data_IF_559100478167
#
_entry.id   IF_559100478167
#
_cell.length_a   1.000
_cell.length_b   1.000
_cell.length_c   1.000
_cell.angle_alpha   90.00
_cell.angle_beta   90.00
_cell.angle_gamma   90.00
#
_symmetry.space_group_name_H-M   'P 1'
#
loop_
_entity.id
_entity.type
_entity.pdbx_description
1 polymer ?
#
# COMPACT_ATOMS: atom_id res chain seq x y z
N UNK A 1 -7.35 -21.11 0.71
CA UNK A 1 -6.53 -20.23 -0.65
C UNK A 1 -8.23 -19.50 -0.98
N UNK A 2 -7.82 -18.06 -0.92
CA UNK A 2 -8.66 -16.89 -0.89
C UNK A 2 -8.71 -16.48 -2.44
N UNK A 3 -9.40 -15.19 -1.91
CA UNK A 3 -9.68 -14.20 -3.29
C UNK A 3 -8.31 -13.11 -3.04
N UNK A 4 -8.22 -12.69 -4.61
CA UNK A 4 -7.69 -11.48 -5.09
C UNK A 4 -8.25 -10.43 -6.19
N UNK A 5 -8.70 -9.29 -5.79
CA UNK A 5 -9.27 -8.76 -6.51
C UNK A 5 -7.98 -7.37 -7.09
N UNK A 6 -8.22 -6.93 -8.46
CA UNK A 6 -6.94 -5.95 -8.99
C UNK A 6 -8.48 -4.68 -9.43
N UNK A 7 -7.77 -3.97 -8.87
CA UNK A 7 -8.49 -2.25 -8.70
C UNK A 7 -8.36 -0.66 -8.86
N UNK A 8 -8.89 -0.12 -8.83
CA UNK A 8 -8.48 1.41 -9.00
C UNK A 8 -9.38 2.11 -8.46
N UNK A 9 -8.91 2.91 -6.97
CA UNK A 9 -9.73 3.78 -6.61
C UNK A 9 -9.81 5.38 -6.77
N UNK A 10 -9.57 5.26 -7.91
CA UNK A 10 -9.90 6.84 -8.34
C UNK A 10 -11.41 6.58 -8.98
N UNK A 11 -11.78 5.17 -9.63
CA UNK A 11 -12.70 4.88 -10.74
C UNK A 11 -14.13 5.12 -10.09
N UNK A 12 -15.42 4.93 -10.39
CA UNK A 12 -16.28 4.27 -10.23
C UNK A 12 -16.98 2.89 -9.65
N UNK A 13 -16.33 2.45 -10.97
CA UNK A 13 -17.14 0.55 -10.67
C UNK A 13 -15.87 -0.01 -9.99
N UNK A 14 -14.18 0.06 -10.23
CA UNK A 14 -13.09 0.01 -8.77
C UNK A 14 -12.72 -0.07 -7.99
N UNK A 15 -13.92 1.28 -7.55
CA UNK A 15 -13.97 1.45 -6.17
C UNK A 15 -14.96 1.11 -5.74
N UNK A 16 -16.65 1.61 -5.89
CA UNK A 16 -17.48 1.74 -5.36
C UNK A 16 -18.34 0.03 -5.43
N UNK A 17 -18.26 -0.72 -7.09
CA UNK A 17 -18.57 -2.10 -6.99
C UNK A 17 -17.63 -3.26 -6.66
N UNK A 18 -15.96 -2.33 -6.83
CA UNK A 18 -15.61 -3.60 -5.95
C UNK A 18 -15.29 -3.42 -4.50
N UNK A 19 -15.23 -2.57 -3.52
CA UNK A 19 -15.41 -2.96 -2.47
C UNK A 19 -16.69 -3.48 -1.93
N UNK A 20 -18.16 -3.15 -2.87
CA UNK A 20 -19.39 -3.57 -2.59
C UNK A 20 -18.94 -5.42 -2.76
N UNK A 21 -18.35 -5.98 -4.00
CA UNK A 21 -18.01 -7.14 -4.01
C UNK A 21 -16.95 -7.60 -2.61
N UNK A 22 -16.25 -7.08 -2.47
CA UNK A 22 -14.98 -7.10 -1.67
C UNK A 22 -16.33 -8.02 -0.22
N UNK A 23 -17.14 -6.99 0.04
CA UNK A 23 -18.16 -6.90 1.38
C UNK A 23 -18.82 -7.95 0.91
N UNK A 24 -19.28 -8.42 0.23
CA UNK A 24 -20.33 -9.58 -0.29
C UNK A 24 -19.53 -10.91 -0.01
N UNK A 25 -18.30 -11.51 -0.95
CA UNK A 25 -17.10 -11.97 -0.60
C UNK A 25 -16.92 -12.46 0.94
N UNK A 26 -16.91 -11.30 1.95
CA UNK A 26 -16.64 -11.67 2.96
C UNK A 26 -17.68 -11.71 4.19
N UNK A 27 -18.94 -11.38 3.78
CA UNK A 27 -19.91 -12.02 4.27
C UNK A 27 -20.25 -13.64 3.65
N UNK A 28 -20.17 -13.94 2.54
CA UNK A 28 -19.89 -15.11 2.01
C UNK A 28 -19.11 -16.31 2.45
N UNK A 29 -17.72 -15.77 2.27
CA UNK A 29 -16.34 -16.40 2.60
C UNK A 29 -15.56 -15.95 3.92
N UNK A 30 -16.27 -15.89 5.11
CA UNK A 30 -15.34 -15.19 6.18
C UNK A 30 -13.91 -15.81 6.53
N UNK A 31 -13.87 -17.37 6.26
CA UNK A 31 -12.77 -18.35 6.65
C UNK A 31 -11.83 -18.11 5.61
N UNK A 32 -11.89 -17.14 4.48
CA UNK A 32 -10.87 -16.97 3.22
C UNK A 32 -10.34 -15.73 3.09
N UNK A 33 -8.70 -15.79 2.77
CA UNK A 33 -8.37 -14.64 3.02
C UNK A 33 -8.29 -14.05 1.66
N UNK A 34 -8.71 -12.35 1.56
CA UNK A 34 -9.01 -12.01 0.83
C UNK A 34 -7.77 -10.34 0.39
N UNK A 35 -7.36 -10.63 -0.41
CA UNK A 35 -6.24 -9.70 -1.17
C UNK A 35 -6.90 -8.88 -1.93
N UNK A 36 -5.86 -7.36 -1.92
CA UNK A 36 -6.34 -6.65 -3.31
C UNK A 36 -5.14 -6.06 -3.89
N UNK A 37 -4.80 -5.65 -4.96
CA UNK A 37 -4.17 -4.81 -5.71
C UNK A 37 -4.95 -3.54 -6.07
N UNK A 38 -4.55 -2.34 -5.16
CA UNK A 38 -5.42 -1.28 -5.03
C UNK A 38 -4.67 -0.17 -5.87
N UNK A 39 -5.07 0.42 -7.01
CA UNK A 39 -4.27 1.57 -7.74
C UNK A 39 -5.03 2.39 -6.99
N UNK A 40 -4.57 3.57 -6.26
CA UNK A 40 -4.37 4.59 -5.99
C UNK A 40 -4.20 5.56 -6.68
N UNK A 41 -5.16 6.85 -6.81
CA UNK A 41 -5.36 7.56 -7.95
C UNK A 41 -3.82 8.79 -7.75
N UNK A 42 -4.00 9.85 -8.47
CA UNK A 42 -2.81 10.49 -8.49
C UNK A 42 -3.14 11.93 -9.99
N UNK A 43 -2.90 12.90 -9.39
CA UNK A 43 -3.21 14.20 -10.13
C UNK A 43 -2.04 14.56 -11.56
N UNK A 44 -1.25 13.87 -11.04
CA UNK A 44 -0.01 13.71 -12.14
C UNK A 44 -0.83 12.37 -13.51
N UNK A 45 -1.55 12.06 -13.24
CA UNK A 45 -1.99 10.64 -14.03
C UNK A 45 -3.20 10.56 -14.63
N UNK A 46 -3.82 11.33 -13.87
CA UNK A 46 -5.66 11.26 -14.35
C UNK A 46 -6.16 13.48 -13.91
N UNK A 47 -6.86 13.44 -14.73
CA UNK A 47 -7.56 15.19 -14.82
C UNK A 47 -8.73 14.88 -13.32
N UNK A 48 -9.44 13.97 -13.21
CA UNK A 48 -11.30 13.52 -13.09
C UNK A 48 -10.39 13.99 -11.46
N UNK A 49 -11.39 15.42 -11.13
CA UNK A 49 -11.22 16.05 -10.02
C UNK A 49 -11.72 15.22 -8.70
N UNK A 50 -13.10 13.76 -9.18
CA UNK A 50 -13.46 13.45 -7.87
C UNK A 50 -12.75 12.26 -7.27
N UNK A 51 -11.77 11.72 -7.86
CA UNK A 51 -10.93 10.76 -7.34
C UNK A 51 -10.45 10.33 -6.11
N UNK A 52 -10.45 11.98 -5.30
CA UNK A 52 -9.63 11.97 -3.82
C UNK A 52 -11.21 10.93 -3.25
N UNK A 53 -12.18 11.71 -3.85
CA UNK A 53 -13.72 10.77 -3.17
C UNK A 53 -13.95 9.48 -3.06
N UNK A 54 -13.88 9.21 -4.40
CA UNK A 54 -13.70 7.40 -4.50
C UNK A 54 -13.15 6.62 -3.61
N UNK A 55 -11.44 7.00 -3.65
CA UNK A 55 -10.27 6.64 -2.87
C UNK A 55 -10.98 6.87 -1.36
N UNK A 56 -10.89 8.15 -0.89
CA UNK A 56 -11.12 7.92 0.32
C UNK A 56 -12.40 6.93 0.95
N UNK A 57 -13.84 7.09 0.15
CA UNK A 57 -14.82 5.93 0.24
C UNK A 57 -14.50 4.80 0.13
N UNK A 58 -13.15 4.12 -0.51
CA UNK A 58 -12.91 3.10 -0.92
C UNK A 58 -11.35 2.26 0.39
N UNK A 59 -11.34 3.09 0.57
CA UNK A 59 -10.21 3.01 1.58
C UNK A 59 -10.91 2.38 3.49
N UNK A 60 -11.69 3.41 3.37
CA UNK A 60 -12.70 2.65 4.68
C UNK A 60 -13.30 1.33 4.34
N UNK A 61 -13.67 1.05 3.06
CA UNK A 61 -14.41 -0.42 3.45
C UNK A 61 -13.02 -1.43 3.21
N UNK A 62 -11.87 -0.86 2.47
CA UNK A 62 -10.73 -1.80 2.54
C UNK A 62 -9.83 -1.99 3.87
N UNK A 63 -10.27 -1.44 4.85
CA UNK A 63 -9.56 -1.38 6.34
C UNK A 63 -10.13 -2.14 6.67
N UNK A 64 -11.89 -2.38 6.64
CA UNK A 64 -12.54 -3.54 7.21
C UNK A 64 -12.63 -4.88 6.53
N UNK A 65 -12.74 -4.83 5.28
CA UNK A 65 -12.79 -5.82 4.50
C UNK A 65 -11.89 -6.62 3.85
N UNK A 66 -10.61 -6.36 4.20
CA UNK A 66 -9.47 -6.93 3.54
C UNK A 66 -8.23 -7.41 4.35
N UNK A 67 -7.82 -8.48 3.98
CA UNK A 67 -6.74 -9.05 4.78
C UNK A 67 -5.34 -8.73 4.50
N UNK A 68 -5.00 -8.53 3.35
CA UNK A 68 -4.21 -7.58 2.68
C UNK A 68 -4.24 -6.79 1.55
N UNK A 69 -4.31 -5.38 1.64
CA UNK A 69 -4.05 -4.39 0.44
C UNK A 69 -2.78 -4.24 -0.40
N UNK A 70 -2.29 -4.45 -1.26
CA UNK A 70 -1.21 -3.95 -2.28
C UNK A 70 -1.40 -2.50 -2.86
N UNK A 71 -0.89 -1.72 -2.13
CA UNK A 71 -1.09 0.02 -2.98
C UNK A 71 0.29 0.00 -3.82
N UNK A 72 -0.96 0.20 -5.13
CA UNK A 72 0.51 0.58 -6.20
C UNK A 72 -0.32 2.10 -6.98
N UNK A 73 0.79 2.92 -6.55
CA UNK A 73 0.14 4.46 -6.73
C UNK A 73 1.00 4.78 -7.97
N UNK A 74 0.00 5.37 -8.98
CA UNK A 74 0.07 5.73 -9.83
C UNK A 74 1.25 7.48 -10.02
N UNK A 75 1.26 7.72 -8.89
CA UNK A 75 2.24 8.85 -8.65
C UNK A 75 3.71 8.01 -8.84
N UNK A 76 3.84 7.74 -7.70
CA UNK A 76 5.40 6.56 -8.05
C UNK A 76 5.23 5.91 -9.25
N UNK A 77 4.57 5.10 -9.98
CA UNK A 77 4.89 4.34 -11.52
C UNK A 77 5.16 5.88 -12.33
N UNK A 78 4.39 6.88 -12.03
CA UNK A 78 4.92 7.99 -13.37
C UNK A 78 6.33 7.88 -12.99
N UNK A 79 6.29 8.89 -11.48
CA UNK A 79 7.79 9.22 -11.64
C UNK A 79 9.23 8.04 -11.72
N UNK A 80 8.62 6.90 -11.56
CA UNK A 80 9.94 6.27 -12.28
C UNK A 80 9.94 6.11 -13.62
N UNK A 81 8.61 5.75 -14.61
CA UNK A 81 8.81 6.21 -15.82
C UNK A 81 9.40 7.36 -16.57
N UNK A 82 9.37 8.43 -15.67
CA UNK A 82 9.90 10.04 -16.31
C UNK A 82 10.86 9.96 -15.58
N UNK A 83 11.44 9.56 -14.57
CA UNK A 83 12.59 10.21 -14.01
C UNK A 83 13.68 8.57 -14.16
N UNK A 84 13.49 7.98 -13.72
CA UNK A 84 14.12 6.45 -13.69
C UNK A 84 14.42 6.01 -14.98
N UNK A 85 12.98 5.85 -16.16
CA UNK A 85 13.34 5.13 -17.41
C UNK A 85 13.21 6.10 -18.36
N UNK A 86 13.33 7.59 -17.91
CA UNK A 86 13.87 8.63 -18.89
C UNK A 86 12.76 8.57 -20.23
N UNK A 87 11.45 8.28 -19.46
CA UNK A 87 10.17 8.17 -20.96
C UNK A 87 9.59 10.05 -20.90
N UNK A 88 10.05 10.60 -21.69
CA UNK A 88 9.29 12.12 -21.83
C UNK A 88 7.53 11.96 -21.28
N UNK A 89 7.01 11.12 -21.71
CA UNK A 89 5.50 11.12 -22.17
C UNK A 89 5.11 9.67 -21.47
N UNK A 90 5.48 9.46 -20.10
CA UNK A 90 4.53 7.85 -19.53
C UNK A 90 3.31 7.71 -20.00
N UNK A 91 2.75 6.81 -21.07
CA UNK A 91 1.43 6.11 -21.20
C UNK A 91 1.13 5.20 -20.42
N UNK A 92 -0.15 4.62 -19.97
CA UNK A 92 -0.63 3.14 -19.27
C UNK A 92 -0.07 2.07 -19.37
N UNK A 93 0.02 2.20 -20.88
CA UNK A 93 1.00 1.05 -21.02
C UNK A 93 2.19 0.16 -20.09
N UNK A 94 3.22 1.68 -20.05
CA UNK A 94 4.31 2.01 -19.78
C UNK A 94 4.01 1.68 -17.79
N UNK A 95 2.77 1.76 -17.57
CA UNK A 95 2.44 2.41 -15.94
C UNK A 95 2.37 0.70 -16.11
N UNK A 96 1.41 0.25 -16.59
CA UNK A 96 0.81 -1.71 -16.62
C UNK A 96 2.38 -2.68 -16.81
N UNK A 97 2.63 -2.10 -17.34
CA UNK A 97 4.57 -2.76 -17.87
C UNK A 97 4.90 -3.34 -16.57
N UNK A 98 5.11 -1.38 -15.37
CA UNK A 98 5.43 -1.93 -14.47
C UNK A 98 4.43 -2.43 -13.30
N UNK A 99 3.37 -2.20 -13.19
CA UNK A 99 2.42 -3.10 -12.72
C UNK A 99 2.55 -4.63 -12.62
N UNK A 100 2.39 -5.23 -13.41
CA UNK A 100 2.54 -6.53 -14.27
C UNK A 100 4.21 -7.06 -13.84
N UNK A 101 5.17 -6.42 -13.40
CA UNK A 101 6.63 -6.54 -13.49
C UNK A 101 6.92 -6.94 -12.09
N UNK A 102 5.91 -5.76 -11.41
CA UNK A 102 5.93 -6.02 -9.70
C UNK A 102 5.24 -7.30 -9.07
N UNK A 103 4.08 -7.78 -9.84
CA UNK A 103 3.69 -8.68 -9.65
C UNK A 103 4.92 -9.83 -10.07
N UNK A 104 5.30 -9.65 -10.88
CA UNK A 104 6.66 -10.64 -11.45
C UNK A 104 8.05 -10.52 -10.72
N UNK A 105 8.23 -9.47 -9.88
CA UNK A 105 9.64 -9.16 -9.35
C UNK A 105 10.59 -8.45 -10.25
N UNK A 106 11.62 -7.43 -9.39
CA UNK A 106 12.66 -6.57 -9.79
C UNK A 106 13.63 -6.46 -8.76
N UNK A 107 14.96 -7.01 -8.84
CA UNK A 107 15.98 -6.76 -8.20
C UNK A 107 16.57 -5.47 -8.31
N UNK A 108 17.42 -4.59 -7.98
CA UNK A 108 18.40 -4.63 -6.77
C UNK A 108 18.44 -2.85 -6.00
N UNK A 109 17.16 -2.27 -6.46
CA UNK A 109 17.35 -0.73 -5.69
C UNK A 109 15.96 -0.84 -4.66
N UNK A 110 15.67 -1.60 -4.20
CA UNK A 110 14.13 -1.77 -3.27
C UNK A 110 14.24 -1.03 -2.55
N UNK A 111 15.56 -1.10 -1.45
CA UNK A 111 15.47 -0.20 -0.38
C UNK A 111 15.65 1.81 -0.70
N UNK A 112 15.82 1.94 -1.74
CA UNK A 112 15.84 3.19 -2.51
C UNK A 112 14.09 3.80 -2.93
N UNK A 113 13.55 5.35 -2.09
CA UNK A 113 12.45 5.39 -2.37
C UNK A 113 11.81 5.48 -3.56
N UNK A 114 13.06 5.46 -4.94
CA UNK A 114 12.64 5.53 -6.70
C UNK A 114 11.85 4.48 -6.62
N UNK A 115 12.41 3.28 -6.24
CA UNK A 115 11.80 2.02 -6.52
C UNK A 115 10.52 1.21 -5.42
N UNK A 116 10.09 2.30 -5.00
CA UNK A 116 9.09 2.06 -4.51
C UNK A 116 7.67 2.31 -5.46
N UNK A 117 6.13 1.10 -5.64
CA UNK A 117 5.96 1.20 -5.82
C UNK A 117 4.30 1.83 -5.11
N UNK A 118 4.49 2.71 -4.28
CA UNK A 118 3.64 3.38 -3.61
C UNK A 118 4.52 5.26 -3.23
N UNK A 119 4.21 6.17 -3.45
CA UNK A 119 5.13 7.54 -3.26
C UNK A 119 5.39 8.14 -1.98
N UNK A 120 6.01 7.02 -1.19
CA UNK A 120 6.15 7.35 0.05
C UNK A 120 7.83 7.03 0.28
N UNK A 121 8.75 7.75 1.19
CA UNK A 121 10.16 7.60 1.41
C UNK A 121 10.13 7.06 2.76
N UNK A 122 10.60 5.55 2.26
CA UNK A 122 10.73 4.34 4.30
C UNK A 122 11.67 4.91 4.81
N UNK A 123 12.40 5.76 4.86
CA UNK A 123 13.46 6.27 5.30
C UNK A 123 12.39 7.55 6.39
N UNK A 124 11.21 8.10 6.18
CA UNK A 124 10.14 9.21 6.98
C UNK A 124 9.58 7.98 7.62
N UNK A 125 9.57 6.53 7.61
CA UNK A 125 9.10 5.89 8.54
C UNK A 125 9.91 4.17 9.04
N UNK A 126 9.14 3.60 9.86
CA UNK A 126 9.93 2.50 10.22
C UNK A 126 8.82 1.17 9.19
N UNK A 127 9.86 0.24 9.06
CA UNK A 127 9.13 -1.04 8.58
C UNK A 127 8.80 -2.04 9.91
N UNK A 128 7.41 -2.02 9.56
CA UNK A 128 6.86 -3.53 10.85
C UNK A 128 7.22 -4.51 10.48
N UNK A 129 6.83 -5.05 9.26
CA UNK A 129 7.96 -6.20 8.91
C UNK A 129 7.67 -6.17 6.97
N UNK A 130 8.83 -7.09 6.38
CA UNK A 130 9.38 -6.91 5.05
C UNK A 130 9.23 -8.55 4.49
N UNK A 131 8.20 -8.96 3.36
CA UNK A 131 9.00 -10.09 2.59
C UNK A 131 9.98 -9.74 1.27
N UNK A 132 11.10 -10.18 0.97
CA UNK A 132 11.44 -10.32 0.16
C UNK A 132 11.80 -11.41 -0.58
N UNK A 133 11.16 -11.88 -1.84
CA UNK A 133 11.14 -12.61 -2.68
C UNK A 133 12.38 -12.45 -4.26
N UNK A 134 13.00 -13.45 -3.52
CA UNK A 134 14.45 -13.46 -4.66
C UNK A 134 13.59 -14.37 -5.60
N UNK A 135 13.92 -14.26 -7.34
CA UNK A 135 13.90 -14.99 -8.45
C UNK A 135 15.18 -15.03 -9.25
N UNK A 136 15.35 -16.18 -9.61
CA UNK A 136 16.92 -16.43 -10.38
C UNK A 136 17.93 -17.36 -9.69
N UNK A 137 18.66 -17.70 -10.78
CA UNK A 137 19.78 -18.64 -9.78
C UNK A 137 20.96 -17.86 -9.29
N UNK A 138 20.72 -18.03 -7.93
CA UNK A 138 21.60 -17.41 -6.59
C UNK A 138 21.95 -18.49 -6.02
N UNK A 139 23.11 -18.10 -4.97
CA UNK A 139 23.35 -18.84 -3.68
C UNK A 139 22.41 -17.80 -2.30
N UNK A 140 21.80 -19.01 -1.86
CA UNK A 140 20.96 -18.83 -0.83
C UNK A 140 22.12 -17.84 0.50
N UNK A 141 23.24 -18.38 0.50
CA UNK A 141 24.18 -17.97 1.68
C UNK A 141 24.87 -16.24 1.38
N UNK A 142 24.61 -16.23 -0.34
CA UNK A 142 24.75 -14.79 -0.54
C UNK A 142 23.25 -13.59 -0.28
N UNK A 143 22.46 -14.44 -0.40
CA UNK A 143 20.70 -13.82 0.12
C UNK A 143 20.75 -13.02 1.23
N UNK A 144 21.14 -13.97 2.27
CA UNK A 144 20.65 -13.91 3.80
C UNK A 144 22.42 -13.25 4.12
N UNK A 145 23.13 -13.49 4.04
CA UNK A 145 24.26 -12.08 4.27
C UNK A 145 23.91 -10.81 3.70
N UNK A 146 23.01 -10.40 2.38
CA UNK A 146 23.05 -9.55 1.91
C UNK A 146 22.01 -8.73 2.79
N UNK A 147 21.27 -9.11 3.18
CA UNK A 147 19.58 -9.05 4.16
C UNK A 147 19.87 -9.06 5.28
N UNK A 148 21.11 -9.85 6.33
CA UNK A 148 20.93 -8.72 7.43
C UNK A 148 22.22 -7.63 7.09
N UNK A 149 23.08 -7.88 6.58
CA UNK A 149 23.67 -6.51 6.27
C UNK A 149 22.87 -5.09 5.72
N UNK A 150 21.44 -5.38 5.08
CA UNK A 150 21.17 -4.44 4.42
C UNK A 150 20.23 -3.99 6.65
N UNK A 151 19.89 -4.94 7.38
CA UNK A 151 19.47 -4.88 8.16
C UNK A 151 20.33 -4.19 9.13
N UNK A 152 21.21 -4.69 9.65
CA UNK A 152 22.07 -4.17 10.24
C UNK A 152 22.77 -2.53 10.05
N UNK A 153 22.72 -2.16 8.95
CA UNK A 153 23.27 -0.85 8.37
C UNK A 153 22.15 0.49 8.85
N UNK A 154 20.98 -0.32 8.65
CA UNK A 154 19.62 0.65 8.48
C UNK A 154 19.06 0.11 9.82
N UNK A 155 19.11 -0.72 10.81
CA UNK A 155 18.78 -0.86 11.88
C UNK A 155 17.84 0.17 12.17
N UNK A 156 18.11 1.43 12.57
CA UNK A 156 16.55 2.37 13.00
C UNK A 156 15.39 2.34 12.21
N UNK A 157 15.47 2.25 11.09
CA UNK A 157 14.43 1.95 10.33
C UNK A 157 13.41 0.90 9.72
N UNK A 158 13.82 -0.29 10.77
CA UNK A 158 13.35 -1.41 11.53
C UNK A 158 12.74 -1.52 12.95
N UNK A 159 11.29 -1.30 13.10
CA UNK A 159 11.21 -1.87 14.74
C UNK A 159 11.70 -2.79 15.02
N UNK A 160 12.03 -2.75 16.17
CA UNK A 160 12.89 -3.59 17.16
C UNK A 160 12.18 -4.36 18.13
N UNK A 161 10.97 -4.08 18.39
CA UNK A 161 9.57 -4.96 19.08
C UNK A 161 9.23 -6.28 18.55
N UNK A 162 9.25 -6.17 16.86
CA UNK A 162 8.74 -7.38 16.27
C UNK A 162 10.53 -8.37 15.93
N UNK A 163 10.63 -9.13 16.66
CA UNK A 163 12.09 -9.78 16.46
C UNK A 163 12.33 -11.00 14.91
N UNK A 164 13.13 -10.52 14.11
CA UNK A 164 12.94 -11.05 12.95
C UNK A 164 12.06 -10.59 11.90
N UNK A 165 11.80 -9.38 11.44
CA UNK A 165 10.37 -9.09 11.37
C UNK A 165 10.87 -9.26 9.32
N UNK A 166 11.63 -9.15 9.45
CA UNK A 166 12.03 -9.91 7.36
C UNK A 166 12.44 -11.23 7.11
N UNK A 167 11.70 -11.32 6.26
CA UNK A 167 11.65 -12.98 5.32
C UNK A 167 11.85 -12.67 3.92
N UNK A 168 12.84 -13.66 4.17
CA UNK A 168 13.84 -13.96 2.68
C UNK A 168 13.21 -15.41 1.92
N UNK A 169 12.92 -15.74 0.57
CA UNK A 169 12.24 -16.65 -0.26
C UNK A 169 13.01 -16.45 -1.54
N UNK A 170 13.78 -17.40 -1.75
CA UNK A 170 14.63 -18.07 -2.98
C UNK A 170 13.55 -18.62 -4.01
N UNK A 171 13.40 -18.44 -5.01
CA UNK A 171 13.15 -18.94 -6.31
C UNK A 171 14.10 -19.45 -7.39
N UNK A 172 14.37 -20.33 -7.93
CA UNK A 172 15.13 -20.53 -9.04
C UNK A 172 14.54 -20.07 -10.87
N UNK A 173 13.50 -19.86 -10.73
CA UNK A 173 12.89 -19.93 -11.98
C UNK A 173 12.78 -18.24 -11.86
N UNK A 174 13.44 -17.43 -12.80
CA UNK A 174 13.41 -15.88 -13.00
C UNK A 174 12.51 -15.53 -14.44
N UNK A 175 12.19 -14.50 -13.83
CA UNK A 175 10.73 -13.83 -14.99
C UNK A 175 11.56 -13.56 -16.39
N UNK A 176 10.22 -13.36 -17.23
CA UNK A 176 10.58 -13.49 -18.23
C UNK A 176 11.74 -12.27 -18.67
N UNK A 177 12.47 -12.23 -19.26
CA UNK A 177 13.36 -11.26 -20.14
C UNK A 177 14.68 -11.26 -19.27
N UNK A 178 14.58 -11.82 -17.80
CA UNK A 178 15.50 -11.13 -16.85
C UNK A 178 16.19 -12.16 -16.72
N UNK A 179 17.50 -12.11 -15.99
CA UNK A 179 18.21 -13.55 -15.20
C UNK A 179 17.70 -13.35 -13.82
N UNK A 180 17.70 -12.60 -13.50
CA UNK A 180 17.43 -12.24 -11.75
C UNK A 180 16.72 -10.64 -11.44
N UNK A 181 15.57 -11.42 -10.01
CA UNK A 181 14.91 -10.20 -9.87
C UNK A 181 14.67 -10.45 -8.09
N UNK A 182 13.83 -9.73 -7.70
CA UNK A 182 13.36 -10.14 -6.37
C UNK A 182 12.11 -8.88 -6.01
N UNK A 183 11.14 -9.58 -5.32
CA UNK A 183 9.95 -8.70 -5.45
C UNK A 183 9.76 -8.61 -3.67
N UNK A 184 10.02 -7.07 -3.30
CA UNK A 184 9.72 -6.42 -2.09
C UNK A 184 8.31 -6.21 -1.88
N UNK A 185 8.07 -6.90 -0.68
CA UNK A 185 6.63 -6.44 0.30
C UNK A 185 6.89 -6.11 1.50
N UNK A 186 6.56 -4.36 1.59
CA UNK A 186 7.42 -3.76 2.92
C UNK A 186 5.69 -3.41 3.60
N UNK A 187 5.31 -3.70 4.62
CA UNK A 187 4.76 -3.16 5.84
C UNK A 187 5.54 -1.94 6.38
N UNK A 188 5.11 -0.27 6.10
CA UNK A 188 6.01 0.28 6.45
C UNK A 188 5.03 1.85 7.10
N UNK A 189 5.46 2.36 8.03
CA UNK A 189 4.33 3.07 8.55
C UNK A 189 4.23 4.82 7.65
N UNK A 190 5.66 4.20 6.86
CA UNK A 190 5.98 5.36 5.92
C UNK A 190 4.56 5.53 4.78
N UNK A 191 4.02 4.49 4.35
CA UNK A 191 2.61 4.67 4.02
C UNK A 191 1.70 5.68 4.17
N UNK A 192 1.81 6.10 5.15
CA UNK A 192 0.89 7.13 6.05
C UNK A 192 1.05 8.59 4.82
N UNK A 193 1.89 8.73 4.21
CA UNK A 193 2.26 10.11 3.59
C UNK A 193 1.18 9.83 2.00
N UNK A 194 1.12 8.49 1.63
CA UNK A 194 -0.29 8.16 0.61
C UNK A 194 -1.55 8.58 1.05
N UNK A 195 -1.78 7.90 1.97
CA UNK A 195 -3.38 8.26 2.86
C UNK A 195 -2.91 9.89 3.37
N UNK A 196 -2.49 10.33 3.85
CA UNK A 196 -2.60 12.14 3.91
C UNK A 196 -2.39 12.93 2.39
N UNK A 197 -1.79 12.28 1.67
CA UNK A 197 -2.00 12.78 0.29
C UNK A 197 -3.74 12.50 -0.19
N UNK A 198 -4.30 11.82 -0.03
CA UNK A 198 -5.48 11.43 -0.40
C UNK A 198 -6.63 12.38 0.87
N UNK A 199 -6.33 12.31 1.54
CA UNK A 199 -6.82 13.29 2.71
C UNK A 199 -6.81 14.55 2.46
N UNK A 200 -5.73 15.21 2.00
CA UNK A 200 -5.78 16.16 2.02
C UNK A 200 -6.41 16.77 0.81
N UNK A 201 -6.43 16.28 -0.45
CA UNK A 201 -7.27 16.45 -1.60
C UNK A 201 -8.94 16.20 -1.58
N UNK A 202 -9.56 15.27 -0.48
CA UNK A 202 -10.53 14.98 0.33
C UNK A 202 -11.18 16.80 0.72
N UNK A 203 -10.29 16.82 1.86
CA UNK A 203 -10.64 17.73 2.52
C UNK A 203 -10.89 19.32 1.79
N UNK A 204 -9.95 18.99 0.94
CA UNK A 204 -9.70 20.32 -0.17
C UNK A 204 -11.32 20.47 -0.84
N UNK A 205 -11.51 19.69 -1.21
CA UNK A 205 -12.60 19.47 -2.29
C UNK A 205 -14.33 19.33 -1.16
N UNK A 206 -14.00 19.00 0.25
CA UNK A 206 -15.53 18.59 0.90
C UNK A 206 -15.83 19.79 1.62
N UNK A 207 -14.89 20.35 2.16
CA UNK A 207 -14.93 21.97 2.59
C UNK A 207 -15.33 22.74 1.27
N UNK A 208 -15.81 22.62 0.36
CA UNK A 208 -16.42 23.20 -0.62
C UNK A 208 -17.68 22.46 -1.21
N UNK A 209 -18.03 21.16 -0.59
CA UNK A 209 -19.04 20.46 -1.21
C UNK A 209 -19.39 20.70 -2.52
N UNK A 210 -17.97 20.25 -3.34
CA UNK A 210 -17.94 20.28 -4.84
C UNK A 210 -18.28 19.09 -5.28
N UNK A 211 -19.03 19.01 -6.27
CA UNK A 211 -19.37 17.65 -6.97
C UNK A 211 -20.32 16.48 -6.40
N UNK A 212 -20.40 16.90 -4.54
CA UNK A 212 -21.14 16.12 -3.46
C UNK A 212 -22.44 16.04 -4.21
N UNK A 213 -23.31 16.49 -4.75
CA UNK A 213 -24.49 16.20 -5.25
C UNK A 213 -24.74 15.19 -6.10
N UNK A 214 -23.49 14.58 -6.47
CA UNK A 214 -23.61 13.63 -7.87
C UNK A 214 -23.31 12.39 -6.83
N UNK A 215 -23.10 12.20 -5.62
CA UNK A 215 -23.46 11.21 -4.94
C UNK A 215 -24.72 10.76 -3.77
N UNK A 216 -24.83 12.03 -3.49
CA UNK A 216 -25.96 12.22 -2.59
C UNK A 216 -27.63 12.36 -3.49
N UNK A 217 -27.25 12.53 -4.95
CA UNK A 217 -28.43 12.18 -5.65
C UNK A 217 -28.43 10.85 -6.39
N UNK A 218 -27.81 9.78 -5.84
CA UNK A 218 -27.47 8.75 -5.90
C UNK A 218 -28.01 7.45 -4.94
N UNK A 219 -28.17 8.69 -3.38
CA UNK A 219 -28.70 8.03 -2.58
C UNK A 219 -27.52 7.68 -1.03
N UNK A 220 -26.61 8.27 -1.29
CA UNK A 220 -25.13 8.65 -0.25
C UNK A 220 -25.50 9.54 0.84
N UNK A 221 -25.91 9.59 1.80
CA UNK A 221 -25.37 10.84 3.26
C UNK A 221 -24.27 11.23 3.02
N UNK A 222 -24.28 12.93 3.06
CA UNK A 222 -23.00 13.34 3.35
C UNK A 222 -22.60 12.82 4.95
N UNK A 223 -22.79 12.36 5.75
CA UNK A 223 -22.16 11.89 6.91
C UNK A 223 -21.56 10.69 6.56
N UNK A 224 -21.59 9.80 5.83
CA UNK A 224 -20.74 8.39 5.06
C UNK A 224 -19.48 9.14 4.65
N UNK A 225 -19.28 10.65 4.04
CA UNK A 225 -18.19 11.37 3.43
C UNK A 225 -17.27 11.50 4.83
N UNK A 226 -18.18 12.03 5.61
CA UNK A 226 -17.48 12.27 6.89
C UNK A 226 -17.37 11.36 7.67
N UNK A 227 -17.65 9.95 8.09
CA UNK A 227 -16.83 8.67 8.58
C UNK A 227 -15.47 8.30 7.92
N UNK A 228 -16.04 8.26 6.44
CA UNK A 228 -14.63 7.86 5.81
C UNK A 228 -13.39 9.35 5.88
N UNK A 229 -13.64 10.39 6.38
CA UNK A 229 -12.54 11.05 6.67
C UNK A 229 -12.21 10.64 7.62
N UNK A 230 -13.16 10.80 8.40
CA UNK A 230 -12.37 10.35 9.93
C UNK A 230 -11.74 9.11 10.09
N UNK A 231 -12.09 7.85 9.54
CA UNK A 231 -11.05 6.75 9.69
C UNK A 231 -10.18 6.96 8.85
N UNK A 232 -9.74 7.15 7.70
CA UNK A 232 -8.64 7.93 7.36
C UNK A 232 -7.65 8.44 8.30
N UNK A 233 -8.16 9.55 8.65
CA UNK A 233 -7.14 9.92 9.43
C UNK A 233 -7.21 9.51 10.67
N UNK A 234 -8.24 8.29 11.24
CA UNK A 234 -7.69 7.37 12.59
C UNK A 234 -6.34 6.68 12.12
N UNK A 235 -6.74 5.85 11.04
CA UNK A 235 -5.46 4.99 10.29
C UNK A 235 -4.68 5.79 10.08
N UNK A 236 -4.10 6.91 9.80
CA UNK A 236 -3.47 8.11 9.84
C UNK A 236 -2.65 8.02 11.21
N UNK A 237 -2.94 8.13 11.81
CA UNK A 237 -2.91 8.55 13.70
C UNK A 237 -2.06 6.84 14.19
N UNK A 238 -2.65 6.12 14.06
CA UNK A 238 -2.48 4.69 13.95
C UNK A 238 -0.81 4.42 13.77
N UNK A 239 -0.78 4.40 11.94
CA UNK A 239 0.87 4.59 12.07
C UNK A 239 1.24 5.51 12.23
N UNK A 240 1.15 6.60 12.57
CA UNK A 240 1.97 7.50 13.62
C UNK A 240 2.38 6.84 14.81
N UNK A 241 1.31 6.62 15.64
CA UNK A 241 1.67 5.21 16.89
C UNK A 241 2.82 4.52 16.99
N UNK A 242 2.40 3.71 15.86
CA UNK A 242 3.38 2.83 15.69
C UNK A 242 4.93 3.08 15.37
N UNK A 243 4.85 4.13 14.65
CA UNK A 243 6.17 4.69 13.87
C UNK A 243 7.11 5.39 15.33
N UNK A 244 6.33 6.04 16.16
CA UNK A 244 6.49 6.67 17.08
C UNK A 244 6.96 5.49 19.02
N UNK A 245 6.29 4.67 18.52
CA UNK A 245 6.69 3.42 19.74
C UNK A 245 8.15 2.70 19.93
N UNK A 246 8.52 2.67 20.94
CA UNK A 246 9.64 1.99 21.50
C UNK A 246 9.19 0.56 22.00
N UNK A 247 10.21 -0.36 22.32
CA UNK A 247 10.25 -1.50 22.87
C UNK A 247 9.70 -1.39 24.46
N UNK A 248 10.18 -0.44 24.98
CA UNK A 248 9.68 0.25 26.52
C UNK A 248 8.30 0.47 26.90
N UNK A 249 7.68 1.02 25.60
CA UNK A 249 6.06 1.56 25.59
C UNK A 249 5.09 0.39 25.85
N UNK A 250 5.50 -0.99 24.57
CA UNK A 250 4.72 -1.99 24.66
C UNK A 250 4.64 -2.92 25.79
N UNK A 251 5.48 -2.99 26.71
CA UNK A 251 5.15 -4.01 27.80
C UNK A 251 3.92 -3.29 28.70
N UNK A 252 3.77 -1.94 28.52
CA UNK A 252 2.14 -1.62 29.05
C UNK A 252 1.16 -1.80 28.21
N UNK A 253 0.80 -1.79 27.24
CA UNK A 253 -0.36 -2.42 26.03
C UNK A 253 -0.38 -3.54 26.24
N UNK A 254 0.93 -4.77 26.35
CA UNK A 254 0.78 -6.41 26.28
C UNK A 254 0.07 -6.24 27.74
N UNK A 255 0.02 -5.54 28.74
CA UNK A 255 -0.36 -5.94 30.11
C UNK A 255 -2.34 -5.77 29.93
N UNK A 256 -2.80 -4.75 29.08
CA UNK A 256 -4.31 -3.89 29.11
C UNK A 256 -4.82 -5.21 28.18
N UNK A 257 -4.12 -6.05 27.24
CA UNK A 257 -4.66 -6.54 26.36
C UNK A 257 -4.90 -7.99 26.70
N UNK A 258 -4.16 -8.41 27.74
CA UNK A 258 -4.45 -9.56 28.68
C UNK A 258 -5.51 -9.27 29.57
N UNK A 259 -6.11 -8.57 30.06
CA UNK A 259 -6.99 -7.77 31.01
C UNK A 259 -8.47 -8.20 30.68
N UNK A 260 -8.72 -7.99 29.34
CA UNK A 260 -9.77 -8.17 28.44
C UNK A 260 -10.63 -8.75 27.86
N UNK A 261 -9.43 -10.64 27.79
CA UNK A 261 -9.81 -11.43 27.46
C UNK A 261 -10.44 -12.75 28.71
#
# INVERSE_FOLDING_TARGET
QGFQLTHSLGGGTGSGMGTLLISKIREEYPDRIMNTFSVVPSPKVSDTVVEPYNATLSVHQLVENTDETYCIDNEALYDICFRTLKLTTPTYGDLNHLVSATMSGLTQQVSDAKNMMAACDPRHGRYLTVAAVFRGRMSMKEVDEQMLNVQNKNSSYFVEWIPNNVKTAVCDIPPRGLKMAVTFIGNSTAIQELFKRISEQFTAMFRRKAFLHWYTGEGMDEMEFTEAESNMNDLVSEYQQYQDATAEEEEDFGEEAEEEA
#
